data_IF_061692836021
#
_entry.id   IF_061692836021
#
_cell.length_a   1.000
_cell.length_b   1.000
_cell.length_c   1.000
_cell.angle_alpha   90.00
_cell.angle_beta   90.00
_cell.angle_gamma   90.00
#
_symmetry.space_group_name_H-M   'P 1'
#
loop_
_entity.id
_entity.type
_entity.pdbx_description
1 polymer ?
#
# COMPACT_ATOMS: atom_id res chain seq x y z
N UNK A 1 -24.08 19.72 7.85
CA UNK A 1 -22.98 18.41 7.40
C UNK A 1 -23.30 18.18 6.36
N UNK A 2 -21.70 18.08 5.31
CA UNK A 2 -21.89 17.64 3.83
C UNK A 2 -21.47 16.38 4.00
N UNK A 3 -22.08 15.18 3.01
CA UNK A 3 -21.12 14.52 2.91
C UNK A 3 -21.02 14.13 1.35
N UNK A 4 -19.78 14.05 1.45
CA UNK A 4 -18.79 13.64 0.09
C UNK A 4 -18.11 12.03 0.11
N UNK A 5 -18.73 11.15 -0.56
CA UNK A 5 -18.93 10.50 -1.10
C UNK A 5 -17.50 9.88 -2.54
N UNK A 6 -16.70 9.19 -2.16
CA UNK A 6 -15.43 8.35 -2.98
C UNK A 6 -16.31 7.65 -4.08
N UNK A 7 -15.31 7.41 -4.93
CA UNK A 7 -15.95 6.21 -6.32
C UNK A 7 -15.68 5.37 -5.02
N UNK A 8 -15.20 4.98 -4.70
CA UNK A 8 -15.82 3.90 -3.59
C UNK A 8 -16.00 3.91 -2.45
N UNK A 9 -17.01 4.78 -2.43
CA UNK A 9 -17.55 4.86 -1.02
C UNK A 9 -18.14 3.72 -0.29
N UNK A 10 -18.92 2.76 -1.37
CA UNK A 10 -19.67 1.59 -0.87
C UNK A 10 -18.76 0.77 -0.24
N UNK A 11 -17.08 0.37 -1.02
CA UNK A 11 -16.36 -0.63 -0.48
C UNK A 11 -15.52 0.23 1.40
N UNK A 12 -15.74 1.36 1.05
CA UNK A 12 -15.01 2.01 2.68
C UNK A 12 -16.45 1.76 3.36
N UNK A 13 -17.69 1.95 3.41
CA UNK A 13 -19.05 1.53 4.19
C UNK A 13 -18.92 0.59 4.67
N UNK A 14 -18.69 -0.89 3.72
CA UNK A 14 -18.35 -2.31 3.52
C UNK A 14 -17.20 -2.32 5.05
N UNK A 15 -16.29 -2.13 4.61
CA UNK A 15 -14.92 -2.42 5.24
C UNK A 15 -15.04 -1.59 6.73
N UNK A 16 -15.24 -0.04 6.92
CA UNK A 16 -16.00 0.40 8.01
C UNK A 16 -16.44 -0.43 9.25
N UNK A 17 -17.72 -1.62 8.31
CA UNK A 17 -19.07 -1.84 8.92
C UNK A 17 -18.12 -3.46 9.58
N UNK A 18 -17.29 -4.02 9.06
CA UNK A 18 -16.78 -4.97 8.98
C UNK A 18 -15.88 -4.88 10.49
N UNK A 19 -15.44 -3.90 10.71
CA UNK A 19 -14.53 -3.68 11.70
C UNK A 19 -15.78 -2.90 12.86
N UNK A 20 -16.63 -2.14 13.09
CA UNK A 20 -16.98 -1.22 13.74
C UNK A 20 -18.30 -2.33 14.24
N UNK A 21 -19.06 -3.41 13.69
CA UNK A 21 -19.39 -4.67 13.61
C UNK A 21 -18.84 -5.40 14.81
N UNK A 22 -17.60 -6.02 14.45
CA UNK A 22 -16.47 -6.71 15.07
C UNK A 22 -16.22 -6.05 16.46
N UNK A 23 -16.56 -4.59 16.88
CA UNK A 23 -16.04 -4.19 18.19
C UNK A 23 -17.02 -4.74 18.79
N UNK A 24 -16.42 -4.33 20.39
CA UNK A 24 -17.37 -4.53 21.60
C UNK A 24 -18.46 -3.35 21.73
N UNK A 25 -18.74 -2.16 21.35
CA UNK A 25 -20.06 -1.77 21.50
C UNK A 25 -19.42 0.00 20.19
N UNK A 26 -19.15 -0.33 19.59
CA UNK A 26 -18.51 0.60 18.22
C UNK A 26 -19.93 0.58 17.40
N UNK A 27 -20.09 -0.06 17.14
CA UNK A 27 -21.90 -0.43 15.98
C UNK A 27 -22.66 0.17 16.63
N UNK A 28 -23.12 0.44 18.23
CA UNK A 28 -24.29 0.53 19.16
C UNK A 28 -23.92 2.30 19.42
N UNK A 29 -23.34 3.08 18.68
CA UNK A 29 -23.05 4.37 18.84
C UNK A 29 -24.34 4.50 18.66
N UNK A 30 -25.06 5.76 19.27
CA UNK A 30 -25.68 6.80 19.16
C UNK A 30 -25.51 8.21 18.64
N UNK A 31 -24.53 8.76 18.01
CA UNK A 31 -23.86 9.51 17.71
C UNK A 31 -23.62 9.20 15.94
N UNK A 32 -23.03 7.83 15.83
CA UNK A 32 -22.43 7.56 14.43
C UNK A 32 -23.11 6.74 14.12
N UNK A 33 -24.60 6.02 13.52
CA UNK A 33 -25.38 5.21 13.34
C UNK A 33 -24.14 4.36 12.36
N UNK A 34 -24.12 2.59 13.21
CA UNK A 34 -23.67 1.56 12.87
C UNK A 34 -21.92 1.81 13.11
N UNK A 35 -21.78 3.00 14.05
CA UNK A 35 -20.11 3.35 14.46
C UNK A 35 -19.35 3.49 13.19
N UNK A 36 -20.18 3.92 12.09
CA UNK A 36 -18.70 4.87 10.79
C UNK A 36 -19.48 6.06 10.55
N UNK A 37 -18.66 6.73 9.77
CA UNK A 37 -18.98 8.11 9.35
C UNK A 37 -17.94 8.09 8.24
N UNK A 38 -18.32 9.16 7.65
CA UNK A 38 -17.97 9.92 6.57
C UNK A 38 -16.78 10.90 7.04
N UNK A 39 -15.74 11.19 7.10
CA UNK A 39 -14.76 12.15 7.33
C UNK A 39 -15.23 13.32 7.03
N UNK A 40 -15.48 13.90 5.82
CA UNK A 40 -15.83 15.70 5.81
C UNK A 40 -17.16 15.71 6.11
N UNK A 41 -18.15 14.34 6.24
CA UNK A 41 -19.08 14.85 7.06
C UNK A 41 -19.24 15.10 8.51
N UNK A 42 -18.54 14.47 9.11
CA UNK A 42 -18.17 14.76 10.98
C UNK A 42 -17.07 15.87 10.93
N UNK A 43 -16.26 16.15 10.08
CA UNK A 43 -15.34 17.42 9.84
C UNK A 43 -14.41 17.50 9.36
N UNK A 44 -14.77 18.33 8.18
CA UNK A 44 -13.60 18.65 6.73
C UNK A 44 -12.09 18.45 7.48
N UNK A 45 -11.57 17.58 6.88
CA UNK A 45 -10.14 17.57 6.90
C UNK A 45 -9.52 17.56 5.80
N UNK A 46 -8.25 19.16 5.71
CA UNK A 46 -7.45 18.35 4.27
C UNK A 46 -5.88 18.06 4.39
N UNK A 47 -5.36 17.26 3.76
CA UNK A 47 -3.93 17.01 3.48
C UNK A 47 -3.80 15.84 4.79
N UNK A 48 -4.69 15.27 5.03
CA UNK A 48 -4.96 13.87 6.00
C UNK A 48 -3.79 12.71 5.47
N UNK A 49 -3.18 11.45 5.97
CA UNK A 49 -2.86 10.60 5.47
C UNK A 49 -3.99 9.44 4.60
N UNK A 50 -4.95 9.19 4.86
CA UNK A 50 -6.03 8.59 4.92
C UNK A 50 -6.54 8.77 2.90
N UNK A 51 -6.89 10.06 2.84
CA UNK A 51 -7.27 10.28 1.62
C UNK A 51 -6.09 10.57 0.57
N UNK A 52 -4.71 10.62 0.93
CA UNK A 52 -3.49 10.92 0.10
C UNK A 52 -3.64 9.16 -0.08
N UNK A 53 -3.54 8.31 0.79
CA UNK A 53 -3.44 7.00 0.40
C UNK A 53 -4.36 6.36 -0.75
N UNK A 54 -5.80 6.94 -0.73
CA UNK A 54 -6.43 6.27 -2.11
C UNK A 54 -6.40 6.85 -3.31
N UNK A 55 -5.99 8.46 -3.00
CA UNK A 55 -5.90 9.45 -4.41
C UNK A 55 -4.61 9.29 -5.23
N UNK A 56 -3.26 9.19 -4.75
CA UNK A 56 -1.66 9.16 -4.86
C UNK A 56 -1.54 7.44 -4.57
N UNK A 57 -1.71 6.75 -3.50
CA UNK A 57 -0.88 5.23 -2.98
C UNK A 57 -1.74 4.58 -3.59
N UNK A 58 -2.97 4.64 -4.12
CA UNK A 58 -3.55 3.29 -4.66
C UNK A 58 -4.33 2.49 -3.95
N UNK A 59 -3.75 3.00 -2.39
CA UNK A 59 -4.33 2.15 -0.94
C UNK A 59 -5.59 2.54 -0.43
N UNK A 60 -6.37 1.55 0.08
CA UNK A 60 -7.75 1.75 0.34
C UNK A 60 -7.26 1.84 2.24
N UNK A 61 -7.20 2.85 2.92
CA UNK A 61 -6.97 3.45 3.98
C UNK A 61 -8.45 3.79 4.99
N UNK A 62 -8.74 3.39 6.50
CA UNK A 62 -9.46 3.61 6.90
C UNK A 62 -8.84 4.52 8.28
N UNK A 63 -9.52 5.54 8.89
CA UNK A 63 -9.09 5.90 10.12
C UNK A 63 -10.06 5.12 11.06
N UNK A 64 -9.43 4.75 12.53
CA UNK A 64 -10.34 4.04 13.45
C UNK A 64 -9.86 4.77 14.68
N UNK A 65 -11.20 5.60 15.36
CA UNK A 65 -11.19 6.35 16.51
C UNK A 65 -11.29 5.13 17.36
N UNK A 66 -10.41 4.57 18.62
CA UNK A 66 -10.73 2.75 19.33
C UNK A 66 -11.02 3.39 20.49
N UNK A 67 -11.05 4.87 20.87
CA UNK A 67 -11.24 5.13 22.48
C UNK A 67 -11.63 6.79 22.59
N UNK A 68 -12.50 7.42 23.16
CA UNK A 68 -12.95 8.39 23.25
C UNK A 68 -11.62 9.15 24.48
N UNK A 69 -10.95 8.23 25.48
CA UNK A 69 -9.65 9.14 26.01
C UNK A 69 -8.62 8.79 25.30
N UNK A 70 -7.85 9.97 25.08
CA UNK A 70 -6.87 9.84 23.87
C UNK A 70 -5.29 9.67 24.89
N UNK A 71 -5.51 9.68 26.03
CA UNK A 71 -4.23 8.75 27.11
C UNK A 71 -5.21 8.07 28.32
N UNK A 72 -5.47 7.01 28.03
CA UNK A 72 -6.16 6.35 28.50
C UNK A 72 -4.68 5.56 29.76
N UNK A 73 -5.25 5.12 31.03
CA UNK A 73 -4.39 4.83 31.93
C UNK A 73 -3.69 3.09 31.28
N UNK A 74 -2.48 2.76 31.94
CA UNK A 74 -2.04 1.43 31.84
C UNK A 74 -3.21 0.55 31.98
N UNK A 75 -4.02 0.68 32.89
CA UNK A 75 -4.92 -0.32 33.58
C UNK A 75 -6.21 -0.57 32.61
N UNK A 76 -6.41 0.33 31.45
CA UNK A 76 -7.68 -0.21 30.57
C UNK A 76 -6.87 -0.12 29.51
N UNK A 77 -5.86 -0.30 28.97
CA UNK A 77 -4.85 -1.57 27.83
C UNK A 77 -5.64 -3.00 27.68
N UNK A 78 -5.41 -3.70 28.39
CA UNK A 78 -6.24 -5.06 28.07
C UNK A 78 -7.38 -4.94 27.83
N UNK A 79 -8.46 -3.83 28.33
CA UNK A 79 -9.60 -4.14 28.09
C UNK A 79 -9.93 -3.48 26.64
N UNK A 80 -9.16 -2.24 25.88
CA UNK A 80 -9.21 -2.03 24.83
C UNK A 80 -8.76 -2.92 23.81
N UNK A 81 -7.20 -3.89 23.83
CA UNK A 81 -7.53 -4.67 23.34
C UNK A 81 -8.51 -5.61 23.25
N UNK A 82 -9.06 -6.20 24.46
CA UNK A 82 -10.45 -7.10 23.90
C UNK A 82 -11.58 -6.71 23.01
N UNK A 83 -11.74 -5.14 23.08
CA UNK A 83 -12.81 -4.56 22.55
C UNK A 83 -12.32 -4.30 20.58
N UNK A 84 -11.14 -4.39 20.60
CA UNK A 84 -10.12 -4.00 18.70
C UNK A 84 -10.20 -5.50 18.35
N UNK A 85 -9.48 -6.92 18.91
CA UNK A 85 -8.89 -7.53 18.73
C UNK A 85 -9.67 -8.48 17.47
N UNK A 86 -10.93 -8.88 17.76
CA UNK A 86 -11.51 -9.41 16.73
C UNK A 86 -12.13 -8.80 15.77
N UNK A 87 -12.15 -7.33 15.58
CA UNK A 87 -12.33 -6.10 14.69
C UNK A 87 -11.24 -5.83 13.62
N UNK A 88 -9.95 -5.96 14.74
CA UNK A 88 -8.73 -6.41 13.64
C UNK A 88 -8.43 -7.15 12.96
N UNK A 89 -8.97 -8.62 13.41
CA UNK A 89 -8.64 -9.83 12.98
C UNK A 89 -9.82 -9.87 11.39
N UNK A 90 -11.50 -9.55 12.10
CA UNK A 90 -11.91 -9.39 10.81
C UNK A 90 -11.74 -8.39 9.34
N UNK A 91 -10.97 -7.39 9.55
CA UNK A 91 -10.94 -6.64 9.07
C UNK A 91 -9.90 -7.28 7.77
N UNK A 92 -9.01 -7.55 8.55
CA UNK A 92 -7.86 -7.97 8.03
C UNK A 92 -8.13 -9.53 7.20
N UNK A 93 -8.92 -10.11 7.52
CA UNK A 93 -9.85 -11.56 7.02
C UNK A 93 -10.80 -10.87 5.64
N UNK A 94 -11.33 -10.51 6.25
CA UNK A 94 -12.32 -9.40 4.84
C UNK A 94 -11.09 -8.76 3.66
N UNK A 95 -10.35 -7.91 3.68
CA UNK A 95 -9.42 -7.47 3.02
C UNK A 95 -8.81 -8.30 2.37
N UNK A 96 -8.48 -9.81 2.51
CA UNK A 96 -7.79 -10.97 1.56
C UNK A 96 -9.03 -12.56 1.08
N UNK A 97 -10.18 -11.77 1.62
CA UNK A 97 -11.31 -12.70 0.87
C UNK A 97 -12.43 -11.89 -0.20
N UNK A 98 -12.35 -10.66 -0.05
CA UNK A 98 -13.02 -9.52 -0.41
C UNK A 98 -12.62 -9.29 -1.64
N UNK A 99 -13.18 -8.70 -2.95
CA UNK A 99 -12.72 -8.28 -3.85
C UNK A 99 -12.42 -9.17 -5.13
N UNK A 100 -11.81 -8.88 -6.59
CA UNK A 100 -11.57 -9.45 -7.44
C UNK A 100 -9.72 -9.15 -7.53
N UNK A 101 -9.55 -10.44 -8.15
CA UNK A 101 -8.02 -10.54 -7.92
C UNK A 101 -8.24 -11.18 -9.72
N UNK A 102 -6.86 -11.24 -10.40
CA UNK A 102 -6.56 -11.57 -11.26
C UNK A 102 -5.03 -11.11 -11.82
N UNK A 103 -4.94 -11.52 -13.49
CA UNK A 103 -3.66 -11.20 -14.13
C UNK A 103 -4.06 -11.06 -15.57
N UNK A 104 -3.14 -10.02 -15.93
CA UNK A 104 -3.32 -9.57 -17.37
C UNK A 104 -2.63 -10.23 -18.54
N UNK A 105 -2.49 -10.97 -19.32
CA UNK A 105 -1.54 -11.41 -20.15
C UNK A 105 -2.04 -11.14 -21.82
N UNK A 106 -1.35 -11.07 -22.60
CA UNK A 106 -0.84 -10.95 -23.92
C UNK A 106 -1.11 -11.97 -24.66
N UNK A 107 -2.42 -12.27 -25.45
CA UNK A 107 -2.64 -12.98 -26.45
C UNK A 107 -1.32 -13.63 -27.32
N UNK A 108 -0.76 -13.21 -27.85
CA UNK A 108 -0.13 -13.25 -29.24
C UNK A 108 1.54 -14.11 -28.44
N UNK A 109 2.24 -13.40 -27.32
CA UNK A 109 3.14 -13.93 -26.58
C UNK A 109 3.06 -13.86 -25.18
N UNK A 110 2.18 -14.67 -25.06
CA UNK A 110 1.97 -15.05 -23.26
C UNK A 110 2.08 -14.29 -22.41
N UNK A 111 3.19 -13.35 -22.47
CA UNK A 111 3.43 -12.47 -21.18
C UNK A 111 2.91 -11.82 -20.12
N UNK A 112 3.17 -11.44 -19.12
CA UNK A 112 2.29 -10.61 -18.23
C UNK A 112 2.17 -8.82 -19.27
N UNK A 113 1.30 -8.49 -18.48
CA UNK A 113 0.90 -7.18 -19.17
C UNK A 113 0.66 -5.89 -17.93
N UNK A 114 1.67 -5.45 -17.71
CA UNK A 114 1.35 -3.87 -16.57
C UNK A 114 -0.01 -2.91 -17.42
N UNK A 115 -1.00 -3.48 -17.32
CA UNK A 115 -1.91 -2.54 -17.97
C UNK A 115 -3.07 -2.60 -16.40
N UNK A 116 -4.55 -2.20 -16.75
CA UNK A 116 -5.26 -0.80 -15.94
C UNK A 116 -6.63 -2.02 -15.94
N UNK A 117 -7.06 -1.83 -14.49
CA UNK A 117 -8.59 -2.70 -14.22
C UNK A 117 -9.64 -1.17 -14.15
N UNK A 118 -10.37 -1.57 -14.57
CA UNK A 118 -11.38 -0.73 -14.44
C UNK A 118 -13.13 -1.16 -14.20
N UNK A 119 -13.97 -0.67 -13.08
CA UNK A 119 -15.31 -1.31 -12.84
C UNK A 119 -16.06 -0.07 -13.04
N UNK A 120 -17.13 -0.82 -14.20
CA UNK A 120 -18.41 0.26 -14.29
C UNK A 120 -19.22 0.40 -13.55
N UNK A 121 -19.25 2.18 -13.77
CA UNK A 121 -20.14 2.71 -13.03
C UNK A 121 -19.26 3.00 -11.64
N UNK A 122 -17.57 2.31 -11.36
CA UNK A 122 -16.52 3.32 -10.49
C UNK A 122 -15.93 3.68 -10.75
N UNK A 123 -15.75 4.93 -10.88
CA UNK A 123 -14.72 6.04 -11.57
C UNK A 123 -13.57 6.12 -10.91
N UNK A 124 -12.46 5.07 -10.62
CA UNK A 124 -11.93 4.62 -9.80
C UNK A 124 -10.76 3.36 -10.59
N UNK A 125 -9.66 3.69 -10.99
CA UNK A 125 -8.38 2.81 -11.50
C UNK A 125 -7.56 2.13 -10.94
N UNK A 126 -7.18 0.40 -10.87
CA UNK A 126 -6.33 -0.13 -10.53
C UNK A 126 -5.14 -0.28 -11.83
N UNK A 127 -4.25 0.19 -11.49
CA UNK A 127 -3.03 -0.81 -12.32
C UNK A 127 -2.08 -2.33 -11.60
N UNK A 128 -1.95 -2.74 -12.68
CA UNK A 128 -1.31 -4.17 -11.95
C UNK A 128 -0.12 -3.95 -12.12
N UNK A 129 0.66 -4.67 -11.19
CA UNK A 129 1.54 -5.14 -10.76
C UNK A 129 2.85 -5.32 -12.11
N UNK A 130 3.71 -4.29 -12.41
CA UNK A 130 4.70 -4.89 -13.38
C UNK A 130 5.50 -6.05 -13.40
N UNK A 131 5.17 -6.37 -12.93
CA UNK A 131 6.52 -7.99 -12.97
C UNK A 131 5.15 -9.15 -13.50
N UNK A 132 4.61 -9.09 -13.06
CA UNK A 132 3.75 -10.36 -12.81
C UNK A 132 2.25 -10.02 -13.33
N UNK A 133 1.84 -8.81 -13.77
CA UNK A 133 0.96 -8.09 -14.27
C UNK A 133 -0.60 -8.36 -13.15
N UNK A 134 -0.73 -8.56 -12.05
CA UNK A 134 -1.58 -9.06 -11.03
C UNK A 134 -2.20 -7.87 -10.56
N UNK A 135 -3.02 -8.27 -10.62
CA UNK A 135 -3.78 -6.91 -9.50
C UNK A 135 -5.09 -7.33 -8.39
N UNK A 136 -5.30 -6.32 -7.61
CA UNK A 136 -6.40 -6.98 -6.58
C UNK A 136 -7.24 -5.40 -6.51
N UNK A 137 -8.25 -5.50 -6.78
CA UNK A 137 -9.78 -4.83 -7.25
C UNK A 137 -10.49 -4.73 -5.63
N UNK A 138 -10.52 -4.22 -4.84
CA UNK A 138 -11.12 -4.47 -3.19
C UNK A 138 -12.76 -3.78 -3.93
N UNK A 139 -14.14 -4.53 -3.91
CA UNK A 139 -15.60 -4.42 -3.77
C UNK A 139 -16.22 -4.52 -2.73
N UNK A 140 -17.20 -4.53 -2.72
CA UNK A 140 -18.14 -4.97 -2.00
C UNK A 140 -19.26 -6.30 -2.67
N UNK A 141 -19.09 -7.16 -1.81
CA UNK A 141 -19.44 -8.51 -1.94
C UNK A 141 -21.16 -8.60 -2.43
N UNK A 142 -21.41 -9.70 -2.85
CA UNK A 142 -23.23 -9.75 -2.77
C UNK A 142 -24.07 -9.56 -4.21
N UNK A 143 -23.26 -8.87 -5.36
CA UNK A 143 -23.44 -7.76 -6.40
C UNK A 143 -22.60 -8.48 -8.24
N UNK A 144 -23.62 -8.11 -9.05
CA UNK A 144 -22.68 -8.27 -10.04
C UNK A 144 -21.63 -7.17 -10.21
N UNK A 145 -20.15 -7.39 -11.07
CA UNK A 145 -19.76 -5.82 -11.59
C UNK A 145 -19.44 -6.32 -13.19
N UNK A 146 -19.19 -5.81 -14.16
CA UNK A 146 -18.62 -5.32 -14.92
C UNK A 146 -16.85 -4.87 -15.20
N UNK A 147 -16.19 -5.93 -14.97
CA UNK A 147 -14.79 -5.56 -14.96
C UNK A 147 -14.30 -5.88 -16.04
N UNK A 148 -13.49 -4.14 -16.49
CA UNK A 148 -12.83 -4.26 -17.60
C UNK A 148 -11.35 -3.93 -17.33
N UNK A 149 -10.43 -4.94 -18.25
CA UNK A 149 -8.67 -4.75 -18.58
C UNK A 149 -8.54 -4.00 -19.54
N UNK A 150 -7.59 -2.92 -19.37
CA UNK A 150 -6.76 -2.54 -20.83
C UNK A 150 -5.53 -2.38 -20.34
N UNK A 151 -4.66 -2.07 -21.96
CA UNK A 151 -3.24 -1.50 -21.83
C UNK A 151 -2.81 -1.42 -23.14
N UNK A 152 -2.55 -0.30 -23.22
CA UNK A 152 -2.11 0.52 -24.60
C UNK A 152 -1.49 -0.19 -25.49
N UNK A 153 -1.62 -0.32 -26.73
CA UNK A 153 -1.43 -1.16 -27.69
C UNK A 153 -2.43 -2.71 -27.65
N UNK A 154 -3.38 -2.99 -26.65
CA UNK A 154 -3.99 -3.80 -26.84
C UNK A 154 -5.47 -3.33 -26.86
N UNK A 155 -6.68 -4.63 -27.51
CA UNK A 155 -7.99 -4.13 -27.05
C UNK A 155 -8.35 -4.47 -25.57
N UNK A 156 -9.41 -3.68 -25.10
CA UNK A 156 -9.59 -3.96 -23.77
C UNK A 156 -10.45 -4.64 -23.95
N UNK A 157 -10.80 -5.40 -22.59
CA UNK A 157 -11.54 -6.79 -22.81
C UNK A 157 -12.56 -6.42 -21.42
N UNK A 158 -14.11 -6.66 -21.59
CA UNK A 158 -14.93 -6.42 -20.16
C UNK A 158 -15.22 -8.42 -20.22
N UNK A 159 -15.29 -8.60 -18.89
CA UNK A 159 -15.89 -9.58 -18.42
C UNK A 159 -17.42 -9.14 -17.13
N UNK A 160 -18.48 -9.68 -17.03
CA UNK A 160 -19.19 -9.22 -16.18
C UNK A 160 -18.66 -10.78 -14.73
N UNK A 161 -18.71 -10.50 -13.75
CA UNK A 161 -18.47 -11.40 -12.47
C UNK A 161 -19.69 -11.05 -11.41
N UNK A 162 -19.87 -12.08 -10.92
CA UNK A 162 -20.66 -12.36 -9.61
C UNK A 162 -20.05 -12.51 -8.21
N UNK A 163 -20.03 -11.26 -7.69
CA UNK A 163 -19.25 -11.26 -6.53
C UNK A 163 -19.56 -11.89 -4.94
N UNK A 164 -19.48 -13.34 -4.83
CA UNK A 164 -20.24 -13.68 -3.59
C UNK A 164 -19.13 -13.17 -2.25
N UNK A 165 -17.96 -13.46 -2.17
CA UNK A 165 -17.09 -12.98 -0.99
C UNK A 165 -15.74 -12.71 -1.71
N UNK A 166 -15.58 -13.71 -2.66
CA UNK A 166 -14.06 -12.93 -3.79
C UNK A 166 -13.71 -13.76 -5.02
N UNK A 167 -13.37 -13.28 -6.21
CA UNK A 167 -13.58 -13.71 -7.77
C UNK A 167 -11.70 -13.77 -8.16
N UNK A 168 -12.10 -14.81 -8.72
CA UNK A 168 -10.51 -14.67 -9.81
C UNK A 168 -10.99 -14.62 -11.50
N UNK A 169 -10.42 -13.39 -11.68
CA UNK A 169 -10.82 -13.00 -13.15
C UNK A 169 -9.59 -12.16 -14.26
N UNK A 170 -8.17 -13.07 -14.43
CA UNK A 170 -7.93 -13.14 -15.12
C UNK A 170 -8.08 -12.66 -16.51
N UNK A 171 -7.63 -11.82 -17.40
CA UNK A 171 -7.64 -11.23 -18.27
C UNK A 171 -6.90 -11.48 -19.74
N UNK A 172 -7.06 -12.02 -20.95
CA UNK A 172 -5.87 -12.31 -21.61
C UNK A 172 -6.69 -11.21 -23.05
N UNK A 173 -5.25 -10.63 -23.26
CA UNK A 173 -6.03 -9.28 -24.42
C UNK A 173 -5.10 -9.33 -25.87
N UNK A 174 -5.89 -9.02 -26.69
CA UNK A 174 -5.20 -9.55 -28.21
C UNK A 174 -4.52 -7.95 -28.64
N UNK A 175 -3.21 -8.01 -29.16
CA UNK A 175 -2.81 -6.80 -29.90
C UNK A 175 -3.79 -5.94 -30.92
N UNK A 176 -3.51 -4.49 -30.75
CA UNK A 176 -4.58 -3.60 -31.34
C UNK A 176 -3.93 -3.42 -32.78
N UNK A 177 -4.41 -4.43 -33.90
CA UNK A 177 -3.96 -4.98 -35.07
C UNK A 177 -4.31 -2.86 -35.86
N UNK A 178 -4.86 -2.37 -35.06
CA UNK A 178 -5.19 -0.62 -35.85
C UNK A 178 -3.73 -0.04 -35.88
N UNK A 179 -2.45 -0.09 -35.06
CA UNK A 179 -1.68 0.37 -34.83
C UNK A 179 -0.43 -0.12 -36.00
N UNK A 180 -0.83 -0.54 -36.96
CA UNK A 180 -0.02 -1.56 -37.89
C UNK A 180 0.53 -0.41 -39.76
N UNK A 181 -0.77 0.44 -39.33
CA UNK A 181 -0.08 1.60 -40.86
C UNK A 181 0.53 2.67 -40.03
N UNK A 182 2.00 3.37 -40.65
CA UNK A 182 2.81 3.92 -40.26
C UNK A 182 3.92 4.38 -39.62
N UNK A 183 4.30 3.36 -38.73
CA UNK A 183 5.22 3.01 -38.45
C UNK A 183 6.30 1.89 -38.22
N UNK A 184 7.60 2.11 -38.78
CA UNK A 184 8.46 0.45 -38.95
C UNK A 184 8.33 -0.03 -37.49
N UNK A 185 7.98 -1.09 -37.30
CA UNK A 185 8.19 -2.04 -36.20
C UNK A 185 9.44 -1.52 -35.60
N UNK A 186 9.88 -0.67 -34.63
CA UNK A 186 11.16 -1.03 -34.49
C UNK A 186 10.77 -2.14 -33.35
N UNK A 187 11.48 -3.00 -34.14
CA UNK A 187 12.34 -4.23 -33.51
C UNK A 187 13.23 -3.53 -32.86
N UNK A 188 12.32 -3.53 -31.27
CA UNK A 188 13.19 -3.08 -29.96
C UNK A 188 13.35 -4.99 -29.57
N UNK A 189 14.72 -5.68 -30.00
CA UNK A 189 15.51 -6.42 -29.86
C UNK A 189 15.99 -6.57 -28.70
N UNK A 190 14.53 -6.69 -27.70
CA UNK A 190 14.15 -7.19 -26.63
C UNK A 190 15.23 -8.61 -26.53
N UNK A 191 16.33 -8.27 -26.83
CA UNK A 191 17.18 -8.99 -25.94
C UNK A 191 16.96 -9.49 -24.53
N UNK A 192 16.18 -10.61 -24.40
CA UNK A 192 15.65 -11.15 -23.07
C UNK A 192 16.39 -11.44 -21.89
N UNK A 193 18.00 -11.80 -22.43
CA UNK A 193 19.15 -12.08 -21.75
C UNK A 193 19.65 -10.80 -21.59
N UNK A 194 19.43 -9.85 -22.40
CA UNK A 194 20.53 -8.23 -21.95
C UNK A 194 19.41 -7.71 -20.86
N UNK A 195 18.26 -7.37 -21.26
CA UNK A 195 17.46 -6.40 -20.11
C UNK A 195 17.33 -7.23 -18.49
N UNK A 196 16.95 -8.58 -18.60
CA UNK A 196 16.88 -9.13 -17.54
C UNK A 196 18.12 -9.31 -17.08
N UNK A 197 19.45 -9.22 -17.80
CA UNK A 197 20.34 -8.86 -16.86
C UNK A 197 20.40 -7.30 -16.30
N UNK A 198 20.02 -6.28 -17.29
CA UNK A 198 20.23 -4.86 -17.01
C UNK A 198 19.66 -4.80 -16.19
N UNK A 199 18.83 -5.25 -15.66
CA UNK A 199 17.58 -5.38 -14.54
C UNK A 199 18.27 -5.96 -13.50
N UNK A 200 18.20 -6.92 -13.57
CA UNK A 200 19.08 -7.54 -12.09
C UNK A 200 20.60 -6.73 -11.46
N UNK A 201 21.15 -6.44 -12.91
CA UNK A 201 22.57 -5.81 -12.72
C UNK A 201 21.90 -4.10 -12.15
N UNK A 202 20.96 -3.22 -12.46
CA UNK A 202 20.17 -2.18 -12.02
C UNK A 202 20.02 -2.56 -10.14
N UNK A 203 19.03 -3.72 -10.11
CA UNK A 203 18.69 -4.02 -9.15
C UNK A 203 19.81 -4.79 -8.19
N UNK A 204 20.81 -5.18 -8.27
CA UNK A 204 21.94 -5.64 -7.79
C UNK A 204 23.01 -4.50 -7.65
N UNK A 205 22.82 -3.90 -8.45
CA UNK A 205 23.90 -2.36 -8.21
C UNK A 205 23.04 -1.47 -7.50
N UNK A 206 21.88 -0.98 -7.29
CA UNK A 206 21.14 -0.66 -6.68
C UNK A 206 21.00 -1.05 -5.20
N UNK A 207 20.96 -2.25 -5.06
CA UNK A 207 21.39 -2.68 -3.52
C UNK A 207 23.02 -2.72 -2.91
N UNK A 208 23.61 -2.67 -4.19
CA UNK A 208 25.31 -2.52 -3.44
C UNK A 208 25.41 -1.49 -3.41
N UNK A 209 24.71 -0.71 -3.91
CA UNK A 209 24.90 1.25 -3.58
C UNK A 209 24.74 1.52 -2.05
N UNK A 210 23.08 1.09 -1.99
CA UNK A 210 22.28 1.01 -0.76
C UNK A 210 23.41 0.61 0.58
N UNK A 211 23.66 -0.62 -0.17
CA UNK A 211 24.41 -1.27 1.11
C UNK A 211 25.95 -0.38 1.57
N UNK A 212 26.63 -0.60 0.32
CA UNK A 212 27.94 0.35 0.36
C UNK A 212 27.54 1.86 1.14
N UNK A 213 26.74 2.29 0.71
CA UNK A 213 26.35 4.04 1.27
C UNK A 213 26.22 3.28 3.09
N UNK A 214 25.61 2.22 3.08
CA UNK A 214 25.32 2.26 4.67
C UNK A 214 26.40 2.06 5.62
N UNK A 215 27.24 0.61 4.66
CA UNK A 215 28.22 0.37 5.35
C UNK A 215 29.37 1.87 5.79
N UNK A 216 29.61 2.89 4.33
CA UNK A 216 30.71 4.13 4.63
C UNK A 216 30.09 4.68 5.95
N UNK A 217 28.22 5.03 5.49
CA UNK A 217 27.90 5.64 7.13
C UNK A 217 28.32 4.67 8.14
N UNK A 218 28.28 3.63 8.35
CA UNK A 218 28.99 2.72 9.73
C UNK A 218 30.33 2.95 10.16
N UNK A 219 31.18 3.17 9.13
CA UNK A 219 32.48 3.10 8.84
C UNK A 219 32.90 4.36 9.46
N UNK A 220 32.20 5.65 9.00
CA UNK A 220 32.36 7.26 9.36
C UNK A 220 32.06 6.85 10.96
N UNK A 221 30.88 6.60 11.46
CA UNK A 221 30.61 7.03 12.75
C UNK A 221 31.30 6.07 13.41
N UNK A 222 32.10 4.76 13.51
CA UNK A 222 33.07 4.27 13.95
C UNK A 222 34.46 4.72 13.89
N UNK A 223 34.72 5.42 12.64
CA UNK A 223 35.85 6.40 12.69
C UNK A 223 35.65 7.59 13.70
N UNK A 224 34.42 8.40 13.59
CA UNK A 224 34.18 9.31 14.92
C UNK A 224 34.00 9.14 16.06
N UNK A 225 33.86 7.71 16.32
CA UNK A 225 33.46 7.23 17.80
C UNK A 225 35.06 6.98 18.36
N UNK A 226 35.75 6.68 17.59
CA UNK A 226 37.07 6.41 17.63
C UNK A 226 38.15 7.26 17.85
N UNK A 227 38.08 8.32 17.16
CA UNK A 227 39.20 9.80 17.13
C UNK A 227 38.23 10.30 17.88
N UNK A 228 36.91 10.54 18.41
CA UNK A 228 36.31 10.81 19.78
C UNK A 228 36.78 9.95 21.12
N UNK A 229 36.93 8.74 21.40
CA UNK A 229 38.07 8.05 22.34
C UNK A 229 39.02 8.59 22.23
N UNK A 230 39.76 8.05 21.16
CA UNK A 230 41.05 8.89 21.14
C UNK A 230 41.56 10.14 21.98
N UNK A 231 40.83 11.41 21.15
CA UNK A 231 40.63 12.96 21.72
C UNK A 231 40.14 12.69 23.88
N UNK A 232 39.52 11.58 24.18
CA UNK A 232 39.53 12.01 25.23
C UNK A 232 40.51 10.69 26.19
N UNK A 233 41.11 9.53 25.88
CA UNK A 233 42.15 8.92 26.22
C UNK A 233 43.55 10.48 26.27
N UNK A 234 43.65 11.23 25.19
CA UNK A 234 44.75 11.87 25.27
C UNK A 234 44.27 13.09 25.81
N UNK A 235 43.07 13.55 26.34
CA UNK A 235 43.03 14.66 27.06
C UNK A 235 43.03 13.77 29.08
N UNK A 236 42.68 12.94 28.87
CA UNK A 236 43.25 12.47 30.33
C UNK A 236 44.60 12.28 30.58
N UNK A 237 45.57 12.05 29.60
CA UNK A 237 46.84 12.16 29.76
C UNK A 237 47.74 13.71 29.60
N UNK A 238 47.09 14.70 29.89
CA UNK A 238 46.80 16.01 29.70
C UNK A 238 46.63 17.00 31.01
N UNK A 239 46.19 16.29 31.75
CA UNK A 239 45.90 16.79 33.11
C UNK A 239 47.36 15.99 34.09
N UNK A 240 48.45 16.66 34.21
CA UNK A 240 49.60 16.32 35.29
C UNK A 240 48.93 16.57 36.13
N UNK A 241 49.58 16.15 37.46
CA UNK A 241 49.36 16.65 38.93
C UNK A 241 48.96 17.36 39.58
N UNK A 242 48.23 18.05 40.26
CA UNK A 242 48.46 19.07 41.40
C UNK A 242 49.25 18.68 42.73
N UNK A 243 50.44 19.18 42.66
CA UNK A 243 51.41 18.92 43.34
C UNK A 243 50.47 18.88 45.37
N UNK A 244 50.47 18.07 46.18
CA UNK A 244 51.13 17.67 47.48
C UNK A 244 51.33 18.87 48.53
N UNK A 245 50.47 19.55 48.98
CA UNK A 245 50.46 20.75 50.07
C UNK A 245 50.83 19.66 51.53
N UNK A 246 51.17 19.32 52.15
CA UNK A 246 51.63 19.04 53.63
C UNK A 246 51.23 19.64 54.66
N UNK A 247 51.03 19.11 55.24
CA UNK A 247 50.30 19.43 56.88
C UNK A 247 51.31 18.47 57.83
#
# INVERSE_FOLDING_TARGET
RYYYGCPDDEAFQFLASVYSRSHYNMSLSTEFQGGIINGASWYPIYGGMQDWNYIYGGCFELTLEISDDKWPSAEELPTIWEYNKMSMLNLVASLVKTGVRGRIFSSDSGRPLPGSITIKGINYTVNAGRAFADYYRLLTPGKRYEVMASMPGYKPKSTSIWLEETATADFILDPDSALEDNTPRSICDCSCDSKAKLVLLEFLLGFHMEVCFVLIVIGALLCFLLKRRQKFTLGKHKQSPKRSVVV
#
